data_IF_394640256306
#
_entry.id   IF_394640256306
#
_cell.length_a   1.000
_cell.length_b   1.000
_cell.length_c   1.000
_cell.angle_alpha   90.00
_cell.angle_beta   90.00
_cell.angle_gamma   90.00
#
_symmetry.space_group_name_H-M   'P 1'
#
loop_
_entity.id
_entity.type
_entity.pdbx_description
1 polymer ?
#
# COMPACT_ATOMS: atom_id res chain seq x y z
N UNK A 1 -27.37 -9.00 13.46
CA UNK A 1 -26.27 -9.14 13.08
C UNK A 1 -25.46 -9.44 11.87
N UNK A 2 -26.65 -9.80 10.63
CA UNK A 2 -26.09 -9.72 9.34
C UNK A 2 -25.09 -9.33 8.81
N UNK A 3 -24.72 -7.90 9.29
CA UNK A 3 -23.60 -6.91 8.54
C UNK A 3 -22.69 -7.20 9.27
N UNK A 4 -22.07 -8.28 10.38
CA UNK A 4 -21.14 -8.30 10.92
C UNK A 4 -19.92 -9.01 9.95
N UNK A 5 -20.91 -9.74 9.32
CA UNK A 5 -19.54 -10.30 8.40
C UNK A 5 -19.35 -9.51 7.06
N UNK A 6 -19.74 -8.61 6.60
CA UNK A 6 -19.10 -7.99 6.05
C UNK A 6 -18.27 -6.83 6.14
N UNK A 7 -18.67 -6.19 7.30
CA UNK A 7 -17.87 -5.49 7.84
C UNK A 7 -16.13 -6.13 8.20
N UNK A 8 -16.30 -6.93 8.86
CA UNK A 8 -15.15 -7.92 9.38
C UNK A 8 -14.75 -8.44 8.31
N UNK A 9 -14.81 -9.22 7.45
CA UNK A 9 -14.21 -9.75 6.19
C UNK A 9 -13.94 -8.81 5.35
N UNK A 10 -14.86 -7.97 4.64
CA UNK A 10 -14.88 -6.83 3.94
C UNK A 10 -13.68 -5.84 4.41
N UNK A 11 -14.54 -4.93 5.13
CA UNK A 11 -14.02 -3.51 5.48
C UNK A 11 -12.71 -3.54 6.59
N UNK A 12 -13.18 -4.29 7.37
CA UNK A 12 -11.75 -4.43 8.78
C UNK A 12 -10.61 -5.07 7.67
N UNK A 13 -10.42 -6.15 6.99
CA UNK A 13 -9.45 -6.51 6.47
C UNK A 13 -9.32 -5.89 5.10
N UNK A 14 -9.51 -5.01 4.78
CA UNK A 14 -9.34 -3.72 3.66
C UNK A 14 -8.51 -2.93 4.35
N UNK A 15 -9.21 -2.27 5.49
CA UNK A 15 -8.51 -1.34 6.30
C UNK A 15 -7.34 -1.52 6.83
N UNK A 16 -7.18 -3.07 7.58
CA UNK A 16 -6.15 -3.10 8.17
C UNK A 16 -4.53 -3.41 6.81
N UNK A 17 -5.24 -4.22 5.27
CA UNK A 17 -4.11 -4.58 4.37
C UNK A 17 -3.99 -2.85 3.89
N UNK A 18 -4.75 -1.80 3.56
CA UNK A 18 -4.22 -0.34 3.53
C UNK A 18 -3.15 0.01 3.98
N UNK A 19 -3.91 0.31 5.54
CA UNK A 19 -3.22 0.74 6.71
C UNK A 19 -1.50 0.37 6.65
N UNK A 20 -1.42 -0.95 6.89
CA UNK A 20 -0.02 -1.71 6.76
C UNK A 20 1.02 -1.51 5.55
N UNK A 21 0.42 -1.52 4.40
CA UNK A 21 1.06 -0.12 3.10
C UNK A 21 1.56 0.63 3.54
N UNK A 22 0.69 1.83 3.88
CA UNK A 22 0.58 2.90 4.01
C UNK A 22 1.55 3.07 4.89
N UNK A 23 1.96 2.81 6.14
CA UNK A 23 2.71 3.03 7.13
C UNK A 23 3.98 2.43 6.07
N UNK A 24 4.04 1.05 6.08
CA UNK A 24 5.62 0.60 5.64
C UNK A 24 6.00 1.58 4.76
N UNK A 25 5.17 1.98 3.41
CA UNK A 25 5.82 2.73 2.42
C UNK A 25 5.94 4.14 3.08
N UNK A 26 5.28 5.04 3.45
CA UNK A 26 5.81 6.03 4.56
C UNK A 26 7.49 5.96 5.33
N UNK A 27 7.22 4.88 6.25
CA UNK A 27 8.62 4.61 6.50
C UNK A 27 9.85 4.61 5.68
N UNK A 28 9.47 3.76 4.56
CA UNK A 28 10.34 3.60 3.79
C UNK A 28 11.10 4.95 2.52
N UNK A 29 9.72 5.63 2.28
CA UNK A 29 10.26 6.61 1.68
C UNK A 29 10.94 7.89 2.21
N UNK A 30 10.57 8.14 3.79
CA UNK A 30 11.19 8.74 4.31
C UNK A 30 12.87 8.44 4.48
N UNK A 31 13.52 7.27 5.16
CA UNK A 31 14.30 6.38 5.25
C UNK A 31 15.35 6.68 4.31
N UNK A 32 14.61 6.45 2.83
CA UNK A 32 15.25 6.63 1.65
C UNK A 32 15.93 8.13 1.32
N UNK A 33 14.95 9.23 1.28
CA UNK A 33 15.61 10.38 0.97
C UNK A 33 16.66 10.67 2.74
N UNK A 34 16.09 10.75 3.85
CA UNK A 34 16.95 11.31 4.70
C UNK A 34 18.22 10.51 4.83
N UNK A 35 18.53 9.35 4.87
CA UNK A 35 19.98 8.47 4.53
C UNK A 35 20.53 8.94 3.84
N UNK A 36 20.39 9.89 2.66
CA UNK A 36 21.00 9.87 1.86
C UNK A 36 21.86 11.09 2.10
N UNK A 37 21.69 12.14 3.26
CA UNK A 37 21.86 13.19 3.56
C UNK A 37 23.41 12.57 4.41
N UNK A 38 22.97 11.47 5.50
CA UNK A 38 23.89 10.26 5.83
C UNK A 38 25.56 10.30 4.90
N UNK A 39 24.96 9.52 3.94
CA UNK A 39 25.90 9.17 2.91
C UNK A 39 26.33 10.20 2.14
N UNK A 40 25.91 11.42 2.20
CA UNK A 40 26.93 13.10 1.74
C UNK A 40 27.69 13.26 3.11
N UNK A 41 27.21 13.05 3.87
CA UNK A 41 28.41 13.52 4.98
C UNK A 41 29.70 12.57 5.30
N UNK A 42 29.65 11.38 4.62
CA UNK A 42 30.73 10.74 4.05
C UNK A 42 31.73 11.79 3.44
N UNK A 43 31.20 12.12 2.14
CA UNK A 43 31.52 12.76 1.21
C UNK A 43 32.06 14.04 1.80
N UNK A 44 31.82 14.64 2.82
CA UNK A 44 31.58 16.54 3.06
C UNK A 44 32.31 16.54 4.44
N UNK A 45 33.29 15.50 4.54
CA UNK A 45 33.99 15.41 6.11
C UNK A 45 33.52 15.44 7.25
N UNK A 46 31.93 15.29 7.05
CA UNK A 46 30.90 15.31 8.19
C UNK A 46 30.78 16.76 8.51
N UNK A 47 30.92 17.55 7.64
CA UNK A 47 30.08 19.23 7.99
C UNK A 47 28.95 19.61 8.32
N UNK A 48 28.00 18.23 8.26
CA UNK A 48 26.93 18.65 8.12
C UNK A 48 26.30 19.74 6.83
N UNK A 49 26.61 19.32 5.84
CA UNK A 49 26.25 20.39 4.49
C UNK A 49 25.04 19.69 4.06
N UNK A 50 23.85 20.18 3.78
CA UNK A 50 22.80 19.13 3.15
C UNK A 50 23.12 19.49 1.67
N UNK A 51 22.95 18.09 0.98
CA UNK A 51 22.78 18.27 -0.70
C UNK A 51 21.34 18.71 -0.92
N UNK A 52 20.38 18.31 -0.12
CA UNK A 52 19.16 18.96 -0.27
C UNK A 52 18.90 20.52 -0.48
N UNK A 53 18.29 21.20 -1.12
CA UNK A 53 17.31 22.57 -0.68
C UNK A 53 16.25 22.58 0.41
N UNK A 54 16.60 23.10 1.31
CA UNK A 54 15.45 23.53 2.52
C UNK A 54 14.31 23.08 2.52
N UNK A 55 13.51 23.94 1.36
CA UNK A 55 12.16 24.03 0.78
C UNK A 55 11.80 22.33 0.46
N UNK A 56 13.02 22.00 -0.54
CA UNK A 56 12.62 20.76 -1.21
C UNK A 56 12.57 19.60 -0.47
N UNK A 57 13.55 19.18 0.87
CA UNK A 57 13.40 18.81 2.15
C UNK A 57 11.81 18.82 2.59
N UNK A 58 11.39 20.00 2.98
CA UNK A 58 9.99 20.67 3.61
C UNK A 58 9.06 20.05 2.82
N UNK A 59 8.88 20.23 1.73
CA UNK A 59 8.00 19.90 0.40
C UNK A 59 7.56 18.53 0.43
N UNK A 60 8.82 17.63 0.14
CA UNK A 60 8.93 16.18 -0.05
C UNK A 60 8.06 15.34 0.51
N UNK A 61 7.15 15.71 2.10
CA UNK A 61 6.23 14.74 2.46
C UNK A 61 5.20 15.10 2.28
N UNK A 62 5.06 16.47 2.01
CA UNK A 62 3.86 17.47 1.66
C UNK A 62 3.04 17.25 0.34
N UNK A 63 3.72 17.50 -0.87
CA UNK A 63 3.45 17.79 -1.95
C UNK A 63 3.95 16.52 -3.00
N UNK A 64 5.13 16.04 -2.64
CA UNK A 64 5.89 15.50 -3.94
C UNK A 64 5.44 14.33 -3.35
N UNK A 65 5.22 13.13 -2.29
CA UNK A 65 5.72 11.67 -1.82
C UNK A 65 3.74 11.74 -1.19
N UNK A 66 2.48 12.97 -0.77
CA UNK A 66 1.91 12.59 0.15
C UNK A 66 0.39 11.59 -0.92
N UNK A 67 0.56 12.32 -2.35
CA UNK A 67 -0.84 11.45 -3.00
C UNK A 67 -0.23 9.69 -3.04
N UNK A 68 0.61 9.19 -2.70
CA UNK A 68 1.29 7.57 -3.31
C UNK A 68 0.50 6.84 -1.54
N UNK A 69 1.34 7.82 -0.66
CA UNK A 69 0.29 6.74 0.54
C UNK A 69 -1.05 7.08 0.72
N UNK A 70 -1.42 7.99 -0.01
CA UNK A 70 -2.89 8.29 0.31
C UNK A 70 -3.78 7.44 -0.50
N UNK A 71 -3.09 6.87 -2.23
CA UNK A 71 -4.00 6.28 -2.42
C UNK A 71 -3.76 4.88 -2.06
N UNK A 72 -2.91 4.22 -1.59
CA UNK A 72 -2.70 2.60 -0.91
C UNK A 72 -4.01 3.06 0.06
N UNK A 73 -3.86 3.84 1.09
CA UNK A 73 -4.54 4.03 1.95
C UNK A 73 -6.34 3.60 1.46
N UNK A 74 -6.46 4.63 0.84
CA UNK A 74 -8.04 4.68 0.05
C UNK A 74 -8.50 3.61 -0.64
N UNK A 75 -7.65 3.40 -2.09
CA UNK A 75 -8.50 3.10 -3.12
C UNK A 75 -7.64 1.57 -3.02
N UNK A 76 -6.41 0.95 -3.15
CA UNK A 76 -6.01 -0.17 -2.77
C UNK A 76 -6.80 -1.61 -2.64
N UNK A 77 -6.63 -2.70 -3.22
CA UNK A 77 -7.74 -3.58 -3.32
C UNK A 77 -7.03 -5.06 -3.95
N UNK A 78 -6.58 -5.87 -2.94
CA UNK A 78 -5.63 -6.99 -3.23
C UNK A 78 -6.87 -7.98 -3.72
N UNK A 79 -8.49 -8.15 -3.30
CA UNK A 79 -9.36 -9.16 -3.86
C UNK A 79 -10.56 -8.19 -4.02
N UNK A 80 -11.40 -8.80 -5.07
CA UNK A 80 -12.85 -8.41 -4.60
C UNK A 80 -13.33 -8.65 -3.52
N UNK A 81 -14.61 -7.55 -3.13
CA UNK A 81 -15.55 -7.43 -1.69
C UNK A 81 -15.96 -9.11 -1.74
N UNK A 82 -16.45 -9.53 -3.33
CA UNK A 82 -17.10 -10.71 -3.09
C UNK A 82 -16.16 -11.86 -2.80
N UNK A 83 -15.38 -12.06 -3.79
CA UNK A 83 -13.89 -12.97 -3.36
C UNK A 83 -13.52 -13.14 -1.68
N UNK A 84 -13.72 -12.08 -0.70
CA UNK A 84 -13.74 -12.19 0.32
C UNK A 84 -14.70 -12.81 1.30
N UNK A 85 -15.98 -12.80 1.24
CA UNK A 85 -17.06 -13.16 1.54
C UNK A 85 -17.01 -14.32 0.75
N UNK A 86 -16.95 -15.00 -0.27
CA UNK A 86 -17.00 -16.47 -0.85
C UNK A 86 -15.43 -17.25 0.24
N UNK A 87 -15.05 -16.77 0.60
CA UNK A 87 -13.62 -17.61 1.27
C UNK A 87 -12.92 -16.37 2.34
N UNK A 88 -13.56 -16.88 3.52
CA UNK A 88 -13.48 -16.44 4.58
C UNK A 88 -11.83 -16.59 5.25
N UNK A 89 -11.10 -17.77 4.22
CA UNK A 89 -9.66 -18.27 5.41
C UNK A 89 -9.14 -16.94 4.75
N UNK A 90 -9.43 -16.28 3.88
CA UNK A 90 -8.50 -14.95 3.27
C UNK A 90 -7.96 -14.03 4.67
N UNK A 91 -9.20 -13.95 5.61
CA UNK A 91 -8.95 -13.59 6.94
C UNK A 91 -7.88 -13.37 7.88
N UNK A 92 -7.71 -15.22 7.81
CA UNK A 92 -6.84 -15.41 8.65
C UNK A 92 -5.34 -14.35 8.87
N UNK A 93 -5.41 -14.31 7.31
CA UNK A 93 -3.53 -13.62 7.32
C UNK A 93 -3.68 -12.57 7.72
N UNK A 94 -4.85 -11.71 8.28
CA UNK A 94 -5.19 -10.44 8.90
C UNK A 94 -5.41 -10.62 10.27
N UNK A 95 -5.89 -12.16 10.65
CA UNK A 95 -5.49 -12.29 12.75
C UNK A 95 -4.33 -12.40 12.89
N UNK A 96 -3.29 -13.12 11.96
CA UNK A 96 -1.96 -13.56 12.34
C UNK A 96 -0.98 -12.52 12.05
N UNK A 97 -1.44 -10.83 12.02
CA UNK A 97 -0.28 -10.27 11.45
C UNK A 97 0.22 -10.20 10.73
N UNK A 98 0.27 -10.80 9.49
CA UNK A 98 1.53 -11.75 8.56
C UNK A 98 1.83 -9.97 7.68
N UNK A 99 0.80 -9.53 7.46
CA UNK A 99 1.32 -8.16 6.89
C UNK A 99 2.28 -7.04 7.46
N UNK A 100 1.77 -7.18 8.92
CA UNK A 100 2.78 -6.03 9.73
C UNK A 100 3.25 -6.77 10.27
N UNK A 101 4.69 -6.93 10.66
CA UNK A 101 5.21 -7.72 11.63
C UNK A 101 6.57 -6.87 11.54
N UNK A 102 7.52 -7.17 13.04
CA UNK A 102 9.24 -6.39 12.72
C UNK A 102 9.68 -7.31 12.14
N UNK A 103 9.97 -8.23 11.46
CA UNK A 103 10.23 -8.67 10.85
C UNK A 103 10.49 -7.99 9.08
N UNK A 104 9.20 -8.20 8.90
CA UNK A 104 8.36 -7.57 7.72
C UNK A 104 8.83 -5.73 7.61
N UNK A 105 8.60 -4.98 8.82
CA UNK A 105 9.30 -3.67 8.74
C UNK A 105 10.96 -3.55 8.74
N UNK A 106 11.40 -4.42 9.35
CA UNK A 106 12.90 -4.27 9.02
C UNK A 106 13.19 -4.08 7.59
N UNK A 107 12.81 -5.30 7.11
CA UNK A 107 12.55 -5.97 5.05
C UNK A 107 12.65 -4.07 4.65
N UNK A 108 11.61 -3.70 5.02
CA UNK A 108 11.95 -2.67 4.42
C UNK A 108 12.63 -1.36 4.86
N UNK A 109 13.04 -1.38 5.86
CA UNK A 109 13.94 -0.15 6.34
C UNK A 109 15.37 -0.59 5.46
N UNK A 110 15.53 -2.16 5.32
CA UNK A 110 17.02 -2.36 4.79
C UNK A 110 16.56 -2.22 3.20
N UNK A 111 15.49 -2.38 2.66
CA UNK A 111 15.10 -2.41 1.26
C UNK A 111 15.26 -0.65 1.35
N UNK A 112 15.25 0.63 2.30
CA UNK A 112 15.06 1.92 1.87
C UNK A 112 16.42 2.06 1.98
N UNK A 113 17.54 1.69 2.74
CA UNK A 113 18.80 1.94 2.95
C UNK A 113 19.61 1.45 1.73
N UNK A 114 19.09 0.06 1.41
CA UNK A 114 19.96 -0.49 -0.50
C UNK A 114 19.56 0.64 -1.32
N UNK A 115 18.19 1.43 -1.35
CA UNK A 115 17.92 2.15 -2.54
C UNK A 115 18.56 3.71 -2.24
N UNK A 116 18.73 4.33 -0.65
CA UNK A 116 19.48 5.42 -0.62
C UNK A 116 20.90 5.58 -1.01
N UNK A 117 21.68 4.13 -0.97
CA UNK A 117 22.97 3.94 -1.27
C UNK A 117 23.26 4.34 -3.06
N UNK A 118 22.12 2.75 -3.95
CA UNK A 118 22.41 3.51 -5.08
C UNK A 118 22.06 4.63 -5.51
N UNK A 119 20.91 5.33 -5.01
CA UNK A 119 20.41 6.98 -5.47
C UNK A 119 21.58 7.84 -5.01
N UNK A 120 22.07 7.65 -4.31
CA UNK A 120 23.25 8.61 -3.72
C UNK A 120 24.24 8.21 -4.73
N UNK A 121 25.19 7.06 -4.68
CA UNK A 121 26.02 6.79 -5.45
C UNK A 121 26.21 6.59 -6.99
N UNK A 122 25.29 6.09 -7.51
CA UNK A 122 24.89 6.23 -8.79
C UNK A 122 24.99 7.24 -9.50
N UNK A 123 24.52 8.44 -9.07
CA UNK A 123 24.40 9.82 -9.50
C UNK A 123 25.74 10.47 -9.66
N UNK A 124 26.37 10.27 -8.04
CA UNK A 124 27.33 10.93 -7.92
C UNK A 124 28.97 10.10 -8.59
N UNK A 125 28.41 8.92 -9.42
CA UNK A 125 29.42 8.20 -10.21
C UNK A 125 29.32 8.85 -11.35
N UNK A 126 28.48 9.24 -11.95
CA UNK A 126 27.90 9.44 -13.47
C UNK A 126 28.35 10.84 -13.03
N UNK A 127 28.77 11.81 -11.98
CA UNK A 127 29.12 12.95 -12.69
C UNK A 127 30.22 13.45 -11.59
N UNK A 128 31.14 12.13 -11.33
CA UNK A 128 32.59 12.40 -10.90
C UNK A 128 33.17 13.08 -11.92
N UNK A 129 33.09 12.83 -13.07
CA UNK A 129 33.77 14.14 -14.19
C UNK A 129 32.79 15.50 -14.51
N UNK A 130 32.97 16.53 -13.20
CA UNK A 130 32.26 17.39 -13.17
C UNK A 130 31.98 18.51 -14.32
N UNK A 131 32.56 18.30 -15.67
CA UNK A 131 32.39 18.08 -17.10
C UNK A 131 31.04 17.79 -17.56
N UNK A 132 30.05 18.22 -17.31
CA UNK A 132 28.49 17.39 -17.56
C UNK A 132 27.80 18.37 -19.10
N UNK A 133 28.34 19.19 -19.08
CA UNK A 133 28.03 20.37 -20.23
C UNK A 133 29.08 20.18 -21.49
N UNK A 134 28.86 19.91 -23.01
CA UNK A 134 29.50 19.98 -23.96
C UNK A 134 30.74 21.02 -24.38
N UNK A 135 29.84 22.20 -23.54
CA UNK A 135 30.79 24.01 -23.46
C UNK A 135 31.55 23.95 -22.18
N UNK A 136 31.81 22.77 -21.29
CA UNK A 136 33.06 22.75 -20.95
C UNK A 136 32.51 23.68 -19.55
N UNK A 137 31.15 23.77 -19.14
CA UNK A 137 30.51 23.96 -17.63
C UNK A 137 31.08 23.29 -16.78
N UNK A 138 31.51 23.58 -15.92
CA UNK A 138 31.86 22.88 -13.96
C UNK A 138 30.53 22.71 -13.49
N UNK A 139 29.39 21.29 -12.68
CA UNK A 139 28.49 21.18 -12.37
C UNK A 139 29.17 21.76 -11.03
N UNK A 140 28.00 22.33 -10.54
CA UNK A 140 27.95 22.61 -8.86
C UNK A 140 27.21 21.67 -8.04
N UNK A 141 27.18 21.46 -6.65
CA UNK A 141 26.81 20.98 -5.87
C UNK A 141 25.17 20.92 -5.66
N UNK A 142 24.35 21.69 -5.80
CA UNK A 142 23.21 22.06 -6.06
C UNK A 142 22.46 21.48 -7.09
N UNK A 143 23.29 21.20 -8.08
CA UNK A 143 22.77 20.99 -9.59
C UNK A 143 22.66 19.02 -9.42
N UNK A 144 23.85 18.38 -8.75
CA UNK A 144 24.17 16.96 -7.78
C UNK A 144 22.99 16.50 -7.02
N UNK A 145 22.41 17.36 -6.31
CA UNK A 145 21.67 17.19 -5.22
C UNK A 145 20.31 17.58 -5.90
N UNK A 146 19.63 18.56 -6.93
CA UNK A 146 18.49 18.58 -7.95
C UNK A 146 18.42 16.78 -8.50
N UNK A 147 19.73 16.03 -9.43
CA UNK A 147 19.89 14.94 -10.02
C UNK A 147 18.94 14.29 -9.03
N UNK A 148 20.12 13.95 -7.95
CA UNK A 148 19.86 12.86 -6.92
C UNK A 148 17.97 12.91 -6.34
N UNK A 149 17.82 14.30 -6.14
CA UNK A 149 16.34 14.07 -5.41
C UNK A 149 15.63 13.70 -6.54
N UNK A 150 15.56 14.20 -7.88
CA UNK A 150 14.83 13.79 -8.86
C UNK A 150 14.72 12.06 -9.03
N UNK A 151 15.35 12.05 -8.87
CA UNK A 151 16.29 10.42 -9.07
C UNK A 151 15.00 9.91 -8.45
N UNK A 152 15.25 10.38 -6.48
CA UNK A 152 14.76 9.69 -5.64
C UNK A 152 12.80 9.84 -5.27
N UNK A 153 12.55 10.96 -6.29
CA UNK A 153 11.38 10.89 -5.96
C UNK A 153 10.27 10.03 -7.27
N UNK A 154 11.11 10.28 -8.20
CA UNK A 154 10.34 9.40 -9.08
C UNK A 154 10.80 7.47 -8.42
N UNK A 155 11.78 7.19 -8.38
CA UNK A 155 12.00 6.03 -7.46
C UNK A 155 11.15 5.61 -6.94
N UNK A 156 10.98 6.55 -5.39
CA UNK A 156 9.67 6.01 -4.95
C UNK A 156 8.31 5.91 -4.87
N UNK A 157 8.19 6.89 -6.41
CA UNK A 157 6.82 6.91 -6.62
C UNK A 157 6.55 5.74 -7.70
N UNK A 158 7.79 5.20 -8.36
CA UNK A 158 7.78 3.89 -9.30
C UNK A 158 7.54 2.74 -8.46
N UNK A 159 8.65 2.82 -6.90
CA UNK A 159 8.09 1.76 -5.99
C UNK A 159 6.65 1.69 -5.37
N UNK A 160 6.07 2.96 -5.51
CA UNK A 160 4.56 2.97 -4.67
C UNK A 160 3.87 1.64 -6.01
N UNK A 161 4.13 2.36 -7.46
CA UNK A 161 3.41 1.57 -8.78
C UNK A 161 3.44 0.00 -8.46
N UNK A 162 5.02 -0.36 -8.27
CA UNK A 162 5.18 -2.10 -7.98
C UNK A 162 4.41 -2.50 -6.64
N UNK A 163 4.13 -1.63 -5.88
CA UNK A 163 3.41 -2.09 -4.62
C UNK A 163 1.62 -2.19 -4.68
N UNK A 164 1.30 -1.60 -5.74
CA UNK A 164 -0.09 -1.76 -5.98
C UNK A 164 -1.06 -2.61 -6.66
N UNK A 165 -1.50 -3.07 -5.57
CA UNK A 165 -1.87 -4.09 -6.03
C UNK A 165 -3.39 -4.40 -7.15
N UNK A 166 -4.32 -3.15 -7.23
CA UNK A 166 -4.63 -2.39 -7.78
C UNK A 166 -4.61 -1.26 -8.75
N UNK A 167 -4.43 -1.15 -10.27
CA UNK A 167 -4.57 0.27 -10.70
C UNK A 167 -6.11 0.55 -10.90
N UNK A 168 -6.43 2.33 -10.22
CA UNK A 168 -7.04 3.32 -10.22
C UNK A 168 -7.04 4.07 -10.99
N UNK A 169 -7.69 4.79 -11.53
CA UNK A 169 -7.89 6.42 -12.09
C UNK A 169 -7.10 7.10 -11.09
N UNK A 170 -7.50 6.86 -9.73
CA UNK A 170 -6.66 7.63 -8.84
C UNK A 170 -5.17 7.53 -8.12
N UNK A 171 -5.13 5.82 -8.60
CA UNK A 171 -3.29 5.84 -8.22
C UNK A 171 -2.63 6.00 -9.20
N UNK A 172 -3.21 6.52 -10.91
CA UNK A 172 -2.92 6.55 -11.83
C UNK A 172 -2.38 8.16 -11.57
N UNK A 173 -3.27 9.23 -11.40
CA UNK A 173 -3.22 10.41 -11.10
C UNK A 173 -2.48 10.87 -9.61
N UNK A 174 -2.43 9.58 -8.90
CA UNK A 174 -1.47 10.03 -7.45
C UNK A 174 0.28 9.70 -8.19
N UNK A 175 0.47 8.41 -8.55
CA UNK A 175 1.77 8.47 -9.33
C UNK A 175 2.52 9.41 -9.98
N UNK A 176 2.01 9.47 -11.14
CA UNK A 176 2.19 10.06 -12.25
C UNK A 176 1.98 12.10 -11.93
N UNK A 177 0.84 12.45 -10.94
CA UNK A 177 0.88 13.66 -11.05
C UNK A 177 1.73 13.86 -9.82
N UNK A 178 2.29 13.09 -8.65
CA UNK A 178 3.47 13.53 -8.24
C UNK A 178 4.61 13.48 -8.78
N UNK A 179 4.91 13.45 -9.80
CA UNK A 179 6.52 13.32 -10.49
C UNK A 179 5.76 14.30 -11.76
N UNK A 180 5.03 14.47 -11.77
CA UNK A 180 4.79 15.92 -13.08
C UNK A 180 4.80 17.25 -12.13
N UNK A 181 4.43 16.86 -10.36
CA UNK A 181 3.96 18.13 -9.91
C UNK A 181 5.64 18.47 -9.27
N UNK A 182 6.24 17.56 -8.62
CA UNK A 182 8.06 17.74 -9.18
C UNK A 182 8.55 18.39 -10.04
N UNK A 183 8.52 18.26 -11.38
CA UNK A 183 9.03 18.78 -12.61
C UNK A 183 8.45 20.52 -12.75
N UNK A 184 6.97 20.81 -12.66
CA UNK A 184 6.37 21.74 -12.01
C UNK A 184 6.70 23.15 -11.39
N UNK A 185 7.23 21.91 -9.90
CA UNK A 185 7.72 22.65 -8.91
C UNK A 185 8.83 23.27 -9.22
N UNK A 186 9.94 22.45 -10.07
CA UNK A 186 11.30 22.91 -10.05
C UNK A 186 11.06 24.37 -11.29
N UNK A 187 10.24 24.04 -12.44
CA UNK A 187 10.23 25.37 -12.92
C UNK A 187 9.82 26.78 -12.06
N UNK A 188 8.70 26.66 -11.27
CA UNK A 188 8.44 27.74 -10.75
C UNK A 188 9.06 28.21 -9.57
N UNK A 189 10.07 27.23 -9.09
CA UNK A 189 11.00 27.38 -8.02
C UNK A 189 12.58 28.03 -8.54
N UNK A 190 12.92 27.69 -9.32
CA UNK A 190 14.10 27.87 -10.32
C UNK A 190 13.83 29.54 -10.68
N UNK A 191 12.86 29.48 -10.91
CA UNK A 191 12.35 31.42 -11.99
C UNK A 191 12.93 32.12 -11.15
N UNK A 192 13.74 33.20 -11.91
CA UNK A 192 14.14 34.72 -11.21
C UNK A 192 13.45 35.16 -10.35
N UNK A 193 12.13 35.85 -10.39
CA UNK A 193 11.28 36.10 -9.32
C UNK A 193 10.93 35.18 -8.24
N UNK A 194 10.61 34.03 -8.05
CA UNK A 194 10.51 33.40 -6.60
C UNK A 194 11.72 33.10 -6.56
N UNK A 195 13.09 32.35 -7.27
CA UNK A 195 14.02 32.19 -6.71
C UNK A 195 15.06 33.52 -6.04
N UNK A 196 14.87 34.90 -6.19
CA UNK A 196 15.44 35.83 -5.57
C UNK A 196 14.88 36.85 -4.39
N UNK A 197 13.47 35.98 -4.06
CA UNK A 197 12.54 36.02 -2.99
C UNK A 197 12.91 34.99 -1.63
N UNK A 198 13.46 33.66 -2.21
CA UNK A 198 13.21 32.34 -1.20
C UNK A 198 14.41 31.79 -1.20
N UNK A 199 15.32 31.34 -2.46
CA UNK A 199 16.21 30.40 -2.96
C UNK A 199 17.27 31.00 -3.75
N UNK A 200 18.42 31.86 -3.39
CA UNK A 200 19.05 32.50 -4.64
C UNK A 200 20.00 31.56 -4.76
N UNK A 201 20.45 30.32 -4.40
CA UNK A 201 21.33 29.36 -5.14
C UNK A 201 20.16 28.75 -5.84
N UNK A 202 19.03 28.81 -5.92
CA UNK A 202 18.26 27.81 -6.96
C UNK A 202 17.83 28.34 -7.96
N UNK A 203 18.65 29.71 -8.68
CA UNK A 203 18.18 30.27 -9.77
C UNK A 203 19.16 29.53 -10.78
N UNK A 204 18.36 29.41 -12.04
CA UNK A 204 18.52 28.81 -13.47
C UNK A 204 18.76 27.25 -13.09
N UNK A 205 19.15 26.46 -12.30
CA UNK A 205 19.37 24.86 -11.56
C UNK A 205 18.28 24.33 -12.89
N UNK A 206 16.82 24.92 -13.15
CA UNK A 206 16.38 24.43 -13.75
C UNK A 206 16.72 24.05 -15.24
N UNK A 207 17.02 25.58 -15.61
CA UNK A 207 17.82 25.25 -17.46
C UNK A 207 18.77 24.87 -17.98
N UNK A 208 19.73 24.47 -16.62
CA UNK A 208 20.76 23.64 -16.42
C UNK A 208 20.88 22.01 -16.65
N UNK A 209 19.82 21.83 -15.86
CA UNK A 209 19.16 20.42 -15.21
C UNK A 209 18.76 19.76 -16.38
N UNK A 210 17.83 20.62 -17.65
CA UNK A 210 16.69 20.46 -18.45
C UNK A 210 17.50 19.93 -19.84
N UNK A 211 18.57 21.22 -19.95
CA UNK A 211 19.87 20.93 -21.13
C UNK A 211 20.63 20.09 -21.18
N UNK A 212 21.03 19.70 -19.60
CA UNK A 212 21.86 18.52 -19.92
C UNK A 212 21.43 16.95 -20.24
N UNK A 213 21.89 16.41 -21.32
CA UNK A 213 21.48 15.12 -21.65
C UNK A 213 21.69 14.32 -20.75
N UNK A 214 22.93 13.95 -20.06
CA UNK A 214 23.67 13.13 -19.11
C UNK A 214 22.02 13.10 -17.78
N UNK A 215 21.59 14.24 -17.57
CA UNK A 215 20.69 14.02 -16.33
C UNK A 215 19.78 12.65 -17.07
N UNK A 216 19.01 13.68 -18.21
CA UNK A 216 18.03 12.45 -18.89
C UNK A 216 18.23 10.99 -18.81
N UNK A 217 19.66 10.59 -19.05
CA UNK A 217 19.87 9.22 -19.29
C UNK A 217 20.23 8.93 -17.55
N UNK A 218 20.70 9.09 -16.93
CA UNK A 218 20.46 9.06 -15.44
C UNK A 218 19.13 8.95 -15.13
N UNK A 219 18.11 9.76 -15.47
CA UNK A 219 16.64 9.61 -15.37
C UNK A 219 16.01 8.52 -15.68
N UNK A 220 16.70 7.71 -16.78
CA UNK A 220 16.23 6.70 -17.51
C UNK A 220 17.16 5.48 -16.98
N UNK A 221 17.77 5.65 -16.41
CA UNK A 221 18.51 4.15 -15.99
C UNK A 221 18.38 4.07 -14.33
N UNK A 222 18.90 5.10 -13.47
CA UNK A 222 18.86 4.79 -12.13
C UNK A 222 17.63 4.51 -11.62
N UNK A 223 16.73 4.85 -11.19
CA UNK A 223 15.23 4.38 -11.24
C UNK A 223 15.30 3.41 -11.34
N UNK A 224 14.85 2.57 -12.74
CA UNK A 224 15.10 1.00 -13.10
C UNK A 224 15.96 0.01 -12.26
N UNK A 225 17.29 0.25 -12.85
CA UNK A 225 18.50 0.15 -11.95
C UNK A 225 18.30 -0.53 -10.31
N UNK A 226 17.48 0.72 -9.38
CA UNK A 226 17.23 0.79 -8.49
C UNK A 226 16.52 -0.52 -8.26
N UNK A 227 15.28 -0.15 -8.54
CA UNK A 227 13.87 -1.09 -8.37
C UNK A 227 13.79 -2.48 -9.31
N UNK A 228 15.07 -3.08 -9.23
CA UNK A 228 15.29 -4.30 -10.52
C UNK A 228 15.24 -5.10 -9.52
N UNK A 229 16.25 -5.32 -8.68
CA UNK A 229 15.84 -5.95 -6.98
C UNK A 229 14.58 -6.54 -6.85
N UNK A 230 13.81 -5.41 -6.77
CA UNK A 230 12.61 -5.43 -6.20
C UNK A 230 11.29 -6.36 -7.04
N UNK A 231 11.72 -5.81 -8.24
CA UNK A 231 10.66 -6.38 -9.47
C UNK A 231 11.50 -7.82 -9.59
N UNK A 232 12.86 -8.52 -9.40
CA UNK A 232 12.84 -9.41 -9.53
C UNK A 232 12.37 -10.20 -7.99
N UNK A 233 12.59 -9.87 -7.30
CA UNK A 233 12.03 -10.46 -5.93
C UNK A 233 10.35 -10.81 -6.09
N UNK A 234 9.75 -9.96 -6.37
CA UNK A 234 8.46 -9.93 -6.47
C UNK A 234 7.97 -10.86 -7.78
N UNK A 235 8.50 -10.77 -8.73
CA UNK A 235 8.37 -12.04 -9.80
C UNK A 235 8.33 -13.28 -9.35
N UNK A 236 9.89 -13.77 -8.21
CA UNK A 236 10.01 -14.72 -7.81
C UNK A 236 8.83 -15.13 -7.14
N UNK A 237 8.66 -14.44 -6.25
CA UNK A 237 7.65 -14.76 -4.85
C UNK A 237 6.54 -15.19 -5.81
N UNK A 238 5.79 -14.15 -6.91
CA UNK A 238 4.53 -14.83 -7.81
C UNK A 238 4.65 -15.68 -8.38
N UNK A 239 5.83 -16.64 -8.62
CA UNK A 239 5.83 -17.62 -9.71
C UNK A 239 6.42 -19.04 -8.96
N UNK A 240 6.54 -18.85 -7.74
CA UNK A 240 7.58 -20.13 -7.12
C UNK A 240 6.31 -20.24 -5.34
N UNK A 241 6.16 -18.83 -5.11
CA UNK A 241 5.18 -18.91 -3.73
C UNK A 241 4.16 -18.18 -3.53
N UNK A 242 3.77 -19.09 -4.46
CA UNK A 242 1.91 -18.03 -4.20
C UNK A 242 0.69 -17.74 -2.89
N UNK A 243 0.73 -16.78 -2.41
CA UNK A 243 -0.32 -16.65 -1.26
C UNK A 243 -1.74 -16.80 -1.67
N UNK A 244 -2.17 -17.51 -0.83
CA UNK A 244 -3.60 -17.51 -0.75
C UNK A 244 -4.56 -16.37 -1.66
N UNK A 245 -4.37 -15.30 -1.30
CA UNK A 245 -4.81 -13.77 -1.61
C UNK A 245 -4.66 -14.11 -3.23
N UNK A 246 -3.00 -14.06 -3.89
CA UNK A 246 -2.66 -14.15 -4.97
C UNK A 246 -3.61 -15.45 -5.73
N UNK A 247 -3.53 -16.47 -5.15
CA UNK A 247 -4.36 -17.34 -6.43
C UNK A 247 -5.92 -17.02 -6.38
N UNK A 248 -6.62 -16.42 -5.13
CA UNK A 248 -8.15 -15.86 -5.16
C UNK A 248 -7.90 -14.89 -6.88
N UNK A 249 -6.87 -13.45 -6.40
CA UNK A 249 -6.80 -12.90 -7.37
C UNK A 249 -6.71 -13.48 -8.80
N UNK A 250 -5.71 -14.05 -9.07
CA UNK A 250 -5.36 -14.57 -10.32
C UNK A 250 -6.85 -15.58 -10.95
N UNK A 251 -7.39 -15.89 -10.11
CA UNK A 251 -8.52 -16.68 -10.49
C UNK A 251 -10.16 -15.84 -10.66
N UNK A 252 -10.18 -14.44 -10.53
CA UNK A 252 -11.32 -13.28 -10.26
C UNK A 252 -10.61 -12.41 -11.82
N UNK A 253 -9.16 -12.56 -11.92
CA UNK A 253 -8.38 -12.21 -13.44
C UNK A 253 -8.76 -12.52 -14.59
N UNK A 254 -8.80 -13.98 -14.11
CA UNK A 254 -8.74 -15.08 -15.46
C UNK A 254 -10.56 -15.03 -15.39
N UNK A 255 -11.41 -14.32 -14.90
CA UNK A 255 -12.85 -14.39 -14.99
C UNK A 255 -13.35 -15.94 -14.82
N UNK A 256 -12.68 -17.05 -14.11
CA UNK A 256 -12.86 -18.29 -14.04
C UNK A 256 -13.24 -18.63 -12.45
N UNK A 257 -15.03 -19.22 -12.91
CA UNK A 257 -15.50 -20.19 -11.99
C UNK A 257 -14.53 -21.04 -10.92
N UNK A 258 -14.70 -20.03 -9.37
CA UNK A 258 -13.57 -20.95 -8.85
C UNK A 258 -14.15 -21.52 -7.10
N UNK A 259 -14.23 -22.35 -6.85
CA UNK A 259 -14.95 -23.62 -5.50
C UNK A 259 -13.91 -23.52 -4.05
N UNK A 260 -14.18 -23.23 -3.29
CA UNK A 260 -13.31 -24.00 -2.14
C UNK A 260 -12.42 -25.17 -2.35
N UNK A 261 -11.74 -25.73 -1.92
CA UNK A 261 -11.35 -27.28 -1.68
C UNK A 261 -12.08 -27.52 -0.08
N UNK A 262 -11.86 -28.96 0.29
CA UNK A 262 -12.21 -29.07 1.91
C UNK A 262 -11.16 -28.34 2.78
N UNK A 263 -10.12 -27.88 2.39
CA UNK A 263 -9.40 -27.05 3.31
C UNK A 263 -9.75 -25.25 3.12
N UNK A 264 -10.54 -24.75 2.05
CA UNK A 264 -10.42 -23.79 2.27
C UNK A 264 -10.18 -22.87 0.88
N UNK A 265 -9.41 -23.45 0.34
CA UNK A 265 -8.08 -22.71 -0.68
C UNK A 265 -8.84 -22.53 -1.93
N UNK A 266 -9.12 -21.66 -2.62
CA UNK A 266 -9.79 -21.21 -3.50
C UNK A 266 -8.86 -22.37 -4.80
N UNK A 267 -9.76 -22.93 -5.53
CA UNK A 267 -9.23 -23.77 -6.47
C UNK A 267 -10.48 -23.24 -7.59
N UNK A 268 -9.55 -23.58 -9.38
CA UNK A 268 -10.45 -23.30 -9.99
C UNK A 268 -11.91 -24.88 -9.83
N UNK A 269 -13.42 -24.59 -10.89
CA UNK A 269 -14.15 -25.37 -10.36
C UNK A 269 -13.90 -26.15 -11.93
N UNK A 270 -13.88 -27.56 -11.78
CA UNK A 270 -13.95 -28.69 -13.32
C UNK A 270 -15.27 -28.39 -12.90
N UNK A 271 -15.80 -28.80 -14.07
CA UNK A 271 -16.77 -29.41 -14.74
C UNK A 271 -17.23 -30.40 -14.34
N UNK A 272 -17.18 -31.51 -13.40
CA UNK A 272 -17.37 -32.44 -13.51
C UNK A 272 -18.57 -33.33 -14.70
N UNK A 273 -18.29 -33.88 -15.31
CA UNK A 273 -19.19 -34.63 -16.67
C UNK A 273 -20.04 -35.74 -14.88
N UNK A 274 -21.33 -35.71 -15.22
CA UNK A 274 -22.02 -36.49 -14.18
C UNK A 274 -22.14 -37.94 -14.08
N UNK A 275 -20.64 -38.55 -14.09
CA UNK A 275 -20.92 -39.70 -14.21
C UNK A 275 -19.77 -40.94 -13.19
N UNK A 276 -19.98 -39.86 -11.59
CA UNK A 276 -18.98 -39.91 -10.56
C UNK A 276 -19.51 -39.63 -9.75
N UNK A 277 -20.83 -39.74 -9.44
CA UNK A 277 -21.29 -39.40 -7.85
C UNK A 277 -20.96 -40.92 -6.78
N UNK A 278 -19.58 -41.12 -6.62
CA UNK A 278 -19.42 -42.10 -5.25
C UNK A 278 -20.88 -41.64 -3.99
N UNK A 279 -21.48 -42.44 -3.98
CA UNK A 279 -22.57 -42.02 -2.62
C UNK A 279 -21.52 -42.17 -1.72
N UNK A 280 -20.49 -40.95 -0.91
CA UNK A 280 -20.41 -41.60 0.33
C UNK A 280 -21.50 -41.42 1.42
N UNK A 281 -21.72 -43.09 2.09
CA UNK A 281 -22.65 -43.10 2.97
C UNK A 281 -22.67 -41.49 3.86
N UNK A 282 -23.28 -40.97 4.12
CA UNK A 282 -23.67 -40.34 5.61
C UNK A 282 -23.24 -40.74 7.02
N UNK A 283 -22.04 -41.04 7.71
CA UNK A 283 -21.50 -41.23 8.50
C UNK A 283 -22.70 -40.92 9.65
N UNK A 284 -23.45 -42.69 10.19
CA UNK A 284 -24.18 -42.40 11.33
C UNK A 284 -23.69 -41.51 12.38
N UNK A 285 -24.11 -40.68 12.72
CA UNK A 285 -24.60 -40.29 14.35
C UNK A 285 -24.97 -39.02 14.16
N UNK A 286 -26.49 -38.45 14.08
CA UNK A 286 -27.23 -37.79 13.93
C UNK A 286 -28.51 -38.61 15.24
N UNK A 287 -27.51 -37.62 16.25
CA UNK A 287 -28.55 -37.92 17.47
C UNK A 287 -29.87 -37.76 17.03
N UNK A 288 -31.12 -38.18 16.63
CA UNK A 288 -32.43 -37.37 16.99
C UNK A 288 -32.77 -36.37 18.07
N UNK A 289 -32.23 -35.24 17.99
CA UNK A 289 -32.18 -34.06 18.54
C UNK A 289 -33.72 -33.34 18.64
N UNK A 290 -34.71 -33.95 19.28
CA UNK A 290 -36.09 -33.06 19.02
C UNK A 290 -35.92 -31.61 19.33
N UNK A 291 -35.04 -30.96 19.18
CA UNK A 291 -35.18 -29.56 19.37
C UNK A 291 -35.63 -28.53 20.72
N UNK A 292 -36.38 -29.58 21.31
CA UNK A 292 -36.98 -28.77 22.78
C UNK A 292 -36.29 -27.87 22.87
N UNK A 293 -36.86 -26.42 23.13
CA UNK A 293 -36.40 -24.89 23.56
C UNK A 293 -37.62 -24.16 24.49
N UNK A 294 -37.85 -24.14 25.64
CA UNK A 294 -38.72 -23.36 26.28
C UNK A 294 -38.27 -22.32 27.44
N UNK A 295 -38.37 -21.12 26.70
CA UNK A 295 -37.81 -20.13 27.85
C UNK A 295 -38.95 -19.38 28.50
N UNK A 296 -38.90 -19.53 29.75
CA UNK A 296 -39.90 -19.10 30.77
C UNK A 296 -39.67 -18.34 32.07
N UNK A 297 -40.20 -17.59 32.74
CA UNK A 297 -39.19 -17.28 34.17
C UNK A 297 -39.96 -17.60 34.94
N UNK A 298 -39.79 -18.56 35.63
CA UNK A 298 -40.12 -19.28 37.18
C UNK A 298 -40.01 -18.64 38.26
N UNK A 299 -39.09 -17.40 38.30
CA UNK A 299 -38.94 -16.75 39.59
C UNK A 299 -38.99 -15.29 39.58
N UNK A 300 -40.66 -15.02 38.76
CA UNK A 300 -40.76 -13.64 38.95
C UNK A 300 -41.74 -13.33 39.94
N UNK A 301 -41.55 -12.03 40.62
CA UNK A 301 -43.00 -11.57 41.91
C UNK A 301 -43.73 -12.06 41.70
N UNK A 302 -44.18 -12.11 40.53
CA UNK A 302 -45.80 -12.84 40.48
C UNK A 302 -45.31 -13.87 39.52
N UNK A 303 -45.98 -15.16 39.88
CA UNK A 303 -46.55 -16.65 38.77
C UNK A 303 -46.78 -16.39 37.57
N UNK A 304 -46.63 -17.20 36.75
CA UNK A 304 -47.32 -17.17 35.24
C UNK A 304 -48.62 -17.33 35.46
N UNK A 305 -48.75 -18.47 36.56
CA UNK A 305 -50.48 -18.43 36.83
C UNK A 305 -51.54 -17.61 37.52
N UNK A 306 -50.64 -16.76 37.95
CA UNK A 306 -51.61 -16.10 38.83
C UNK A 306 -51.79 -14.17 37.76
N UNK A 307 -50.54 -14.18 36.52
CA UNK A 307 -50.98 -13.35 35.63
C UNK A 307 -52.72 -14.06 35.49
N UNK A 308 -52.65 -14.92 34.64
CA UNK A 308 -53.79 -15.42 33.80
C UNK A 308 -54.86 -14.76 34.59
N UNK A 309 -54.59 -14.95 35.71
CA UNK A 309 -56.16 -15.00 37.10
C UNK A 309 -56.26 -13.51 37.50
N UNK A 310 -55.34 -12.31 36.76
CA UNK A 310 -55.57 -11.27 37.04
C UNK A 310 -55.96 -10.58 35.81
N UNK A 311 -55.38 -10.96 35.08
CA UNK A 311 -56.32 -10.41 33.31
C UNK A 311 -57.70 -10.43 33.05
N UNK A 312 -58.72 -9.81 33.20
CA UNK A 312 -60.24 -9.83 32.02
C UNK A 312 -59.92 -8.95 30.52
N UNK A 313 -59.69 -9.53 30.00
CA UNK A 313 -59.86 -8.86 28.26
C UNK A 313 -61.17 -7.69 28.14
N UNK A 314 -61.88 -8.05 28.57
CA UNK A 314 -63.84 -7.66 28.09
C UNK A 314 -63.77 -6.23 28.71
N UNK A 315 -63.00 -5.67 30.23
CA UNK A 315 -62.97 -4.79 30.79
C UNK A 315 -62.22 -3.31 29.57
N UNK A 316 -62.92 -2.27 29.42
CA UNK A 316 -62.54 -1.33 28.63
C UNK A 316 -61.24 -0.57 29.55
N UNK A 317 -60.23 -0.12 28.91
CA UNK A 317 -59.08 0.42 29.73
C UNK A 317 -59.35 1.17 30.09
N UNK A 318 -59.62 2.20 31.52
CA UNK A 318 -59.59 3.29 32.03
C UNK A 318 -59.09 4.67 31.59
N UNK A 319 -60.46 5.45 30.66
CA UNK A 319 -59.40 6.84 30.24
C UNK A 319 -59.57 7.30 31.43
N UNK A 320 -58.07 7.56 32.02
CA UNK A 320 -57.33 8.48 32.96
C UNK A 320 -57.94 9.92 32.65
N UNK A 321 -58.85 10.60 33.33
CA UNK A 321 -58.52 12.25 33.17
C UNK A 321 -57.47 13.00 33.28
#
# INVERSE_FOLDING_TARGET
>A
FRFLNKLLLVHGAFSYSRLTKLILYSFYKNICLYVIELWFAFSNGFSGQILFDKWCIGLYNVIFTALPPLAFGLFDQSCSSKARLKCPRLYKSSQNSDLFNVKVFWIWIFTAIYHSILLFYLPKLVFSKDVAFGDGLVVGQWFVGNVVYTCVVITVCLKAALELDSWTIYSHLSIWGSIVSWFVFLLIYCSPFVGLLIAPNMIGQDRMLYTCALFWFTLLIIPPTTLWVDFLFHLFQRSFKKNTRQLAQELEIKGIEWELDERGVPKQKIRKDNNMELKSSPSSIARSDHGFAFSQEEHGLVAQADVIRRYDTTLVKPKGE
#
